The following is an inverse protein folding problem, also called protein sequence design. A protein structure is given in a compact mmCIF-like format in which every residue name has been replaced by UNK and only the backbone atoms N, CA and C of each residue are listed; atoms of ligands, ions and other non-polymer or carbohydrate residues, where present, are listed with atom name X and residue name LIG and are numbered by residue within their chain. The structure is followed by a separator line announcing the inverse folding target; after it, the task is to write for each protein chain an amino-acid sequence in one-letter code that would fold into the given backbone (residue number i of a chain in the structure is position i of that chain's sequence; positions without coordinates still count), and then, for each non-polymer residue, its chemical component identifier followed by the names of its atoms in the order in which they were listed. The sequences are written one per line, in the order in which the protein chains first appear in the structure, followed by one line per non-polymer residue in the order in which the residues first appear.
data_IF_341298909538
#
_entry.id   IF_341298909538
#
_cell.length_a   1.000
_cell.length_b   1.000
_cell.length_c   1.000
_cell.angle_alpha   90.00
_cell.angle_beta   90.00
_cell.angle_gamma   90.00
#
_symmetry.space_group_name_H-M   'P 1'
#
loop_
_entity.id
_entity.type
_entity.pdbx_description
1 polymer ?
#
# COMPACT_ATOMS: atom_id res chain seq x y z
N UNK A 1 6.66 8.73 -16.12
CA UNK A 1 7.49 7.49 -15.87
C UNK A 1 8.82 7.69 -15.00
N UNK A 2 8.83 7.72 -13.93
CA UNK A 2 10.70 7.93 -13.23
C UNK A 2 11.64 7.31 -13.94
N UNK A 3 12.70 7.85 -14.32
CA UNK A 3 13.59 7.84 -15.08
C UNK A 3 14.76 6.56 -14.55
N UNK A 4 14.23 5.30 -14.30
CA UNK A 4 15.02 3.81 -13.50
C UNK A 4 15.26 3.18 -14.49
N UNK A 5 14.67 2.83 -15.91
CA UNK A 5 15.61 2.27 -17.21
C UNK A 5 15.97 3.32 -17.99
N UNK A 6 17.21 2.73 -18.65
CA UNK A 6 17.65 3.49 -19.67
C UNK A 6 18.18 2.33 -20.99
N UNK A 7 18.05 2.39 -22.23
CA UNK A 7 18.77 1.45 -23.07
C UNK A 7 20.15 1.62 -23.55
N UNK A 8 20.30 0.45 -23.28
CA UNK A 8 21.44 0.24 -23.78
C UNK A 8 22.06 0.15 -25.38
N UNK A 9 23.11 0.01 -25.74
CA UNK A 9 23.80 0.21 -27.13
C UNK A 9 22.43 -0.86 -28.12
N UNK A 10 22.52 -1.99 -27.43
CA UNK A 10 21.32 -2.78 -28.21
C UNK A 10 19.79 -2.68 -27.72
N UNK A 11 19.40 -1.34 -27.07
CA UNK A 11 18.42 -1.25 -27.01
C UNK A 11 17.32 -2.14 -25.58
N UNK A 12 18.33 -2.91 -24.94
CA UNK A 12 17.80 -3.29 -23.73
C UNK A 12 18.02 -2.43 -22.34
N UNK A 13 16.48 -2.44 -21.91
CA UNK A 13 16.57 -1.46 -20.49
C UNK A 13 17.29 -1.77 -19.23
N UNK A 14 18.25 -0.75 -19.28
CA UNK A 14 19.13 -1.44 -18.06
C UNK A 14 18.70 -0.34 -16.74
N UNK A 15 18.78 -1.01 -15.67
CA UNK A 15 18.66 -0.19 -14.45
C UNK A 15 19.83 1.34 -14.75
N UNK A 16 19.00 2.45 -14.16
CA UNK A 16 19.93 3.58 -14.14
C UNK A 16 20.59 3.54 -13.09
N UNK A 17 21.47 4.28 -12.66
CA UNK A 17 22.84 4.47 -11.82
C UNK A 17 21.64 4.71 -10.47
N UNK A 18 20.77 5.37 -10.52
CA UNK A 18 20.16 6.13 -9.10
C UNK A 18 18.79 4.91 -9.40
N UNK A 19 18.31 4.18 -9.67
CA UNK A 19 17.59 3.06 -9.57
C UNK A 19 18.54 1.72 -8.64
N UNK A 20 19.63 1.50 -9.09
CA UNK A 20 20.80 0.68 -8.60
C UNK A 20 20.87 0.81 -7.00
N UNK A 21 21.30 2.33 -6.83
CA UNK A 21 21.86 2.87 -5.77
C UNK A 21 20.56 3.04 -4.54
N UNK A 22 19.06 2.78 -5.08
CA UNK A 22 18.10 2.94 -4.69
C UNK A 22 17.86 1.25 -3.74
N UNK A 23 18.12 0.25 -5.04
CA UNK A 23 18.22 -0.89 -4.22
C UNK A 23 19.07 -1.50 -3.12
N UNK A 24 20.24 -0.76 -3.41
CA UNK A 24 21.84 -1.28 -2.64
C UNK A 24 21.12 -0.75 -1.72
N UNK A 25 20.57 0.44 -1.22
CA UNK A 25 20.66 1.29 -0.29
C UNK A 25 19.26 0.62 0.45
N UNK A 26 18.34 -0.04 -0.43
CA UNK A 26 17.51 -1.01 0.74
C UNK A 26 18.08 -2.21 0.97
N UNK A 27 19.02 -2.71 0.29
CA UNK A 27 19.47 -3.89 0.98
C UNK A 27 20.30 -3.70 2.03
N UNK A 28 20.99 -2.30 2.30
CA UNK A 28 21.84 -2.00 3.22
C UNK A 28 20.54 -2.18 4.44
N UNK A 29 19.49 -0.86 3.87
CA UNK A 29 18.68 -1.25 5.40
C UNK A 29 17.89 -1.84 5.79
N UNK A 30 17.58 -3.37 4.46
CA UNK A 30 17.45 -4.70 5.42
C UNK A 30 18.19 -5.39 6.53
N UNK A 31 19.22 -5.25 6.00
CA UNK A 31 20.68 -5.44 7.33
C UNK A 31 20.52 -4.74 8.36
N UNK A 32 20.27 -3.17 8.35
CA UNK A 32 20.09 -2.42 9.69
C UNK A 32 18.84 -2.75 10.61
N UNK A 33 17.88 -3.52 9.51
CA UNK A 33 16.39 -3.57 9.95
C UNK A 33 16.51 -4.99 11.09
N UNK A 34 17.19 -6.01 10.54
CA UNK A 34 17.49 -7.07 11.13
C UNK A 34 18.60 -7.37 12.26
N UNK A 35 19.39 -5.78 12.83
CA UNK A 35 20.01 -5.49 14.06
C UNK A 35 21.33 -6.36 13.81
N UNK A 36 21.51 -7.73 12.87
CA UNK A 36 22.73 -8.49 12.97
C UNK A 36 24.07 -7.75 12.35
N UNK A 37 25.27 -8.21 12.80
CA UNK A 37 26.60 -8.18 11.86
C UNK A 37 26.41 -8.94 10.84
N UNK A 38 27.69 -8.83 9.92
CA UNK A 38 27.55 -9.27 8.25
C UNK A 38 28.14 -10.59 8.66
N UNK A 39 28.58 -10.74 9.87
CA UNK A 39 29.62 -12.09 10.11
C UNK A 39 27.94 -13.56 10.66
N UNK A 40 27.06 -12.82 11.11
CA UNK A 40 25.29 -13.64 11.48
C UNK A 40 24.83 -13.57 10.52
N UNK A 41 24.77 -12.59 9.91
CA UNK A 41 24.06 -12.47 8.70
C UNK A 41 24.46 -13.84 7.88
N UNK A 42 25.51 -13.67 7.20
CA UNK A 42 26.19 -14.91 6.45
C UNK A 42 26.17 -16.29 6.72
N UNK A 43 25.99 -16.47 8.62
CA UNK A 43 26.24 -18.02 9.04
C UNK A 43 24.28 -18.66 8.96
N UNK A 44 23.58 -17.46 8.42
CA UNK A 44 21.93 -17.39 8.74
C UNK A 44 21.78 -17.30 6.99
N UNK A 45 22.60 -16.96 5.99
CA UNK A 45 21.90 -16.84 4.53
C UNK A 45 22.86 -17.50 3.91
N UNK A 46 22.09 -18.06 2.13
CA UNK A 46 22.77 -19.04 1.74
C UNK A 46 24.26 -18.53 0.70
N UNK A 47 24.27 -17.02 1.00
CA UNK A 47 25.69 -16.20 0.28
C UNK A 47 26.87 -15.87 1.71
N UNK A 48 28.20 -15.87 1.48
CA UNK A 48 28.85 -15.26 2.20
C UNK A 48 28.80 -13.87 2.76
N UNK A 49 29.66 -13.41 3.75
CA UNK A 49 29.93 -11.94 4.42
C UNK A 49 30.33 -11.35 3.05
N UNK A 50 31.09 -11.76 2.18
CA UNK A 50 31.51 -10.88 0.75
C UNK A 50 30.73 -10.50 -0.12
N UNK A 51 29.70 -11.63 -0.55
CA UNK A 51 29.02 -11.53 -1.23
C UNK A 51 27.74 -10.52 -0.90
N UNK A 52 27.25 -10.52 0.45
CA UNK A 52 26.33 -9.40 1.08
C UNK A 52 27.26 -8.03 1.17
N UNK A 53 28.59 -7.92 1.06
CA UNK A 53 28.70 -6.50 1.11
C UNK A 53 28.47 -6.00 -0.62
N UNK A 54 29.11 -6.92 -1.18
CA UNK A 54 28.98 -6.31 -2.67
C UNK A 54 27.43 -5.85 -3.18
N UNK A 55 26.36 -7.01 -2.76
CA UNK A 55 24.91 -6.24 -2.62
C UNK A 55 25.13 -4.97 -1.90
N UNK A 56 25.38 -4.88 -1.11
CA UNK A 56 25.28 -3.25 -0.12
C UNK A 56 25.95 -1.81 -1.01
N UNK A 57 27.56 -2.64 -1.47
CA UNK A 57 28.70 -1.19 -1.91
C UNK A 57 27.69 -0.87 -3.32
N UNK A 58 28.06 0.17 -3.48
CA UNK A 58 27.18 1.12 -4.17
C UNK A 58 28.13 1.12 -5.63
N UNK A 59 29.62 0.56 -5.74
CA UNK A 59 30.47 0.26 -6.45
C UNK A 59 30.64 -0.99 -7.35
N UNK A 60 30.21 -2.03 -6.64
CA UNK A 60 29.85 -3.20 -6.56
C UNK A 60 28.82 -3.15 -8.12
N UNK A 61 28.86 -4.26 -8.84
CA UNK A 61 27.60 -4.28 -10.13
C UNK A 61 26.33 -5.31 -9.56
N UNK A 62 26.72 -6.05 -8.71
CA UNK A 62 25.97 -7.03 -7.81
C UNK A 62 24.36 -6.03 -7.09
N UNK A 63 23.61 -6.91 -7.70
CA UNK A 63 22.11 -6.70 -6.77
C UNK A 63 22.05 -7.92 -6.27
N UNK A 64 21.26 -7.44 -5.13
CA UNK A 64 20.53 -8.34 -3.86
C UNK A 64 19.84 -9.57 -4.59
N UNK A 65 19.50 -10.83 -4.76
CA UNK A 65 18.85 -11.60 -5.43
C UNK A 65 17.56 -11.93 -4.66
N UNK A 66 16.06 -12.04 -5.19
CA UNK A 66 15.09 -12.59 -3.92
C UNK A 66 15.61 -13.64 -3.33
N UNK A 67 15.81 -14.76 -3.67
CA UNK A 67 16.28 -15.91 -2.60
C UNK A 67 17.45 -15.59 -1.38
N UNK A 68 17.65 -14.26 -1.36
CA UNK A 68 18.22 -13.98 -0.34
C UNK A 68 17.75 -12.82 0.12
N UNK A 69 16.94 -12.32 0.05
CA UNK A 69 16.34 -10.81 0.72
C UNK A 69 15.12 -11.53 1.33
N UNK A 70 14.26 -12.35 0.51
CA UNK A 70 12.73 -12.30 0.70
C UNK A 70 12.73 -13.17 2.24
N UNK A 71 13.25 -14.51 2.81
CA UNK A 71 13.20 -14.88 4.01
C UNK A 71 13.44 -13.89 4.94
N UNK A 72 14.59 -12.71 5.07
CA UNK A 72 14.70 -12.02 6.11
C UNK A 72 13.41 -10.87 6.10
N UNK A 73 12.62 -10.04 5.11
CA UNK A 73 11.91 -9.54 4.82
C UNK A 73 10.63 -9.80 5.59
N UNK A 74 10.69 -11.47 5.26
CA UNK A 74 9.21 -11.95 6.00
C UNK A 74 9.35 -11.97 7.28
N UNK A 75 10.93 -12.55 7.76
CA UNK A 75 10.88 -12.70 9.47
C UNK A 75 10.81 -11.35 9.95
N UNK A 76 11.39 -10.59 8.93
CA UNK A 76 11.01 -8.76 10.10
C UNK A 76 9.47 -8.17 9.55
N UNK A 77 8.75 -8.66 9.00
CA UNK A 77 7.34 -8.37 8.37
C UNK A 77 7.51 -6.98 7.81
N UNK A 78 8.91 -6.64 7.59
CA UNK A 78 9.14 -5.35 6.92
C UNK A 78 9.98 -5.85 5.46
N UNK A 79 9.15 -4.84 4.50
CA UNK A 79 10.25 -5.36 2.90
C UNK A 79 10.39 -4.17 2.30
N UNK A 80 11.52 -4.06 2.77
CA UNK A 80 12.51 -2.62 2.22
C UNK A 80 13.38 -2.47 0.81
N UNK A 81 13.49 -3.61 0.11
CA UNK A 81 13.86 -4.41 -0.92
C UNK A 81 12.60 -4.48 -1.84
N UNK A 82 12.03 -5.40 -1.48
CA UNK A 82 10.57 -5.47 -2.14
C UNK A 82 9.80 -3.92 -2.40
N UNK A 83 9.80 -3.18 -1.85
CA UNK A 83 8.94 -1.50 -1.52
C UNK A 83 10.24 -1.17 -2.52
N UNK A 84 11.16 -0.61 -2.50
CA UNK A 84 11.79 -0.22 -3.54
C UNK A 84 11.82 -0.83 -5.17
N UNK A 85 11.77 -1.83 -4.91
CA UNK A 85 11.64 -2.01 -6.37
C UNK A 85 9.62 -2.24 -6.90
N UNK A 86 9.28 -2.29 -6.09
CA UNK A 86 7.65 -2.18 -6.06
C UNK A 86 7.38 -0.05 -7.15
N UNK A 87 8.07 0.56 -5.90
CA UNK A 87 8.21 2.12 -5.77
C UNK A 87 9.10 2.26 -7.57
N UNK A 88 10.05 1.53 -7.96
CA UNK A 88 10.01 1.71 -9.58
C UNK A 88 9.29 1.16 -10.35
N UNK A 89 8.60 0.42 -10.15
CA UNK A 89 7.68 -0.54 -11.20
C UNK A 89 6.26 0.77 -10.80
N UNK A 90 6.35 1.91 -10.32
CA UNK A 90 4.77 2.79 -10.10
C UNK A 90 3.68 2.20 -9.32
N UNK A 91 4.44 0.70 -8.18
CA UNK A 91 3.97 -0.11 -7.19
C UNK A 91 3.81 0.21 -6.42
N UNK A 92 2.83 0.01 -4.85
CA UNK A 92 2.95 -0.05 -3.57
C UNK A 92 2.83 -1.37 -3.11
N UNK A 93 3.59 -1.66 -1.90
CA UNK A 93 3.51 -2.59 -1.08
C UNK A 93 2.80 -2.17 -0.28
N UNK A 94 1.70 -2.88 -0.09
CA UNK A 94 0.67 -2.79 1.13
C UNK A 94 1.08 -4.01 2.26
N UNK A 95 1.07 -3.64 3.35
CA UNK A 95 0.89 -5.18 4.47
C UNK A 95 -0.41 -5.52 4.36
N UNK A 96 -0.67 -6.72 5.11
CA UNK A 96 -1.91 -7.74 5.13
C UNK A 96 -3.43 -6.33 5.77
N UNK A 97 -2.67 -5.72 6.84
CA UNK A 97 -3.22 -4.80 7.41
C UNK A 97 -3.97 -3.63 6.62
N UNK A 98 -3.05 -2.85 6.03
CA UNK A 98 -3.52 -1.70 5.07
C UNK A 98 -4.17 -2.12 4.06
N UNK A 99 -4.29 -3.61 3.77
CA UNK A 99 -4.89 -4.26 2.81
C UNK A 99 -6.33 -4.29 2.70
N UNK A 100 -6.47 -5.32 3.96
CA UNK A 100 -8.06 -4.90 5.10
C UNK A 100 -8.57 -4.15 5.33
N UNK A 101 -7.63 -2.91 5.89
CA UNK A 101 -8.07 -1.64 5.84
C UNK A 101 -8.87 -0.72 4.41
N UNK A 102 -8.31 -1.23 3.44
CA UNK A 102 -8.46 -0.52 1.94
C UNK A 102 -10.17 -1.10 1.60
N UNK A 103 -9.81 -2.47 1.94
CA UNK A 103 -10.95 -3.41 1.11
C UNK A 103 -12.59 -3.11 1.95
N UNK A 104 -12.03 -2.91 3.53
CA UNK A 104 -13.19 -2.18 4.53
C UNK A 104 -13.66 -0.60 4.47
N UNK A 105 -13.02 -0.43 3.62
CA UNK A 105 -13.00 1.41 2.92
C UNK A 105 -13.85 1.25 1.61
N UNK A 106 -13.20 0.20 0.96
CA UNK A 106 -14.22 -0.06 -0.18
C UNK A 106 -16.24 -0.57 0.17
N UNK A 107 -15.79 -1.56 1.14
CA UNK A 107 -17.11 -2.13 1.51
C UNK A 107 -17.84 -0.89 2.13
N UNK A 108 -17.33 -0.33 3.10
CA UNK A 108 -17.98 1.04 3.71
C UNK A 108 -18.99 1.79 2.43
N UNK A 109 -17.72 1.71 1.48
CA UNK A 109 -18.02 3.51 0.83
C UNK A 109 -19.19 2.95 -0.24
N UNK A 110 -19.23 1.17 -0.50
CA UNK A 110 -20.14 1.29 -1.55
C UNK A 110 -21.66 0.57 -0.68
N UNK A 111 -21.41 0.59 0.90
CA UNK A 111 -22.65 0.50 1.84
C UNK A 111 -23.50 1.87 1.94
N UNK A 112 -22.17 2.96 1.97
CA UNK A 112 -23.04 4.63 1.79
C UNK A 112 -23.53 4.67 0.59
N UNK A 113 -22.93 4.51 -0.58
CA UNK A 113 -23.95 4.66 -1.83
C UNK A 113 -24.68 3.68 -2.24
N UNK A 114 -25.34 2.78 -1.56
CA UNK A 114 -26.71 2.10 -1.06
C UNK A 114 -27.53 3.07 -0.59
N UNK A 115 -27.56 3.39 0.79
CA UNK A 115 -28.20 3.81 1.96
C UNK A 115 -28.67 5.36 1.20
N UNK A 116 -27.42 6.00 0.73
CA UNK A 116 -27.92 7.18 0.27
C UNK A 116 -29.16 7.03 -1.47
N UNK A 117 -28.24 6.04 -2.21
CA UNK A 117 -29.54 5.87 -2.98
C UNK A 117 -30.69 5.14 -2.63
N UNK A 118 -31.10 4.40 -1.36
CA UNK A 118 -32.20 4.26 -0.79
C UNK A 118 -32.99 5.63 -0.41
N UNK A 119 -32.61 5.96 0.00
CA UNK A 119 -32.79 7.77 1.11
C UNK A 119 -33.50 8.17 -0.54
N UNK A 120 -32.81 8.86 -1.32
CA UNK A 120 -32.92 9.38 -2.30
C UNK A 120 -34.36 8.84 -2.95
N UNK A 121 -34.39 7.30 -3.23
CA UNK A 121 -35.79 6.59 -3.86
C UNK A 121 -36.43 7.24 -2.96
N UNK A 122 -36.68 6.90 -1.61
CA UNK A 122 -37.74 7.29 -0.75
C UNK A 122 -38.21 8.54 -1.12
N UNK A 123 -37.27 9.35 -1.08
CA UNK A 123 -37.47 11.01 -1.11
C UNK A 123 -38.07 11.16 -2.41
N UNK A 124 -37.95 10.31 -3.88
CA UNK A 124 -38.86 10.82 -4.84
C UNK A 124 -40.14 10.50 -4.55
N UNK A 125 -39.71 8.98 -4.20
CA UNK A 125 -41.21 8.70 -3.92
C UNK A 125 -42.03 9.42 -3.12
N UNK A 126 -41.80 10.00 -1.75
CA UNK A 126 -42.58 10.72 -1.24
C UNK A 126 -42.90 12.34 -1.53
N UNK A 127 -42.02 12.64 -2.46
CA UNK A 127 -42.17 13.88 -2.78
C UNK A 127 -43.03 14.02 -4.75
N UNK A 128 -43.16 12.66 -5.28
CA UNK A 128 -44.59 12.60 -6.41
C UNK A 128 -45.87 12.33 -5.80
N UNK A 129 -46.40 12.14 -4.48
CA UNK A 129 -47.50 11.94 -4.09
C UNK A 129 -48.04 13.25 -3.56
N UNK A 130 -47.07 14.21 -3.89
CA UNK A 130 -47.55 15.88 -3.68
C UNK A 130 -48.05 16.49 -2.94
N UNK A 131 -47.84 15.93 -1.55
CA UNK A 131 -47.97 16.27 -0.38
C UNK A 131 -46.64 14.91 0.88
N UNK A 132 -46.14 16.05 1.99
CA UNK A 132 -45.22 15.51 2.49
C UNK A 132 -46.13 15.05 4.31
N UNK A 133 -46.63 13.85 4.53
CA UNK A 133 -46.93 13.27 5.49
C UNK A 133 -46.02 13.41 6.56
N UNK A 134 -46.45 13.19 7.85
CA UNK A 134 -45.92 13.23 9.34
C UNK A 134 -44.88 12.31 9.36
N UNK A 135 -45.29 11.15 8.54
CA UNK A 135 -44.40 10.00 8.82
C UNK A 135 -43.51 9.54 7.80
N UNK A 136 -43.98 9.75 6.79
CA UNK A 136 -42.90 10.03 5.97
C UNK A 136 -41.63 10.99 6.31
N UNK A 137 -41.84 12.18 6.64
CA UNK A 137 -40.97 13.13 7.02
C UNK A 137 -40.20 12.33 8.17
N UNK A 138 -40.67 11.49 8.97
CA UNK A 138 -39.63 10.87 10.05
C UNK A 138 -39.00 9.83 9.32
N UNK A 139 -39.61 9.46 8.43
CA UNK A 139 -39.02 8.03 8.14
C UNK A 139 -37.42 8.32 7.12
N UNK A 140 -37.88 9.66 5.93
CA UNK A 140 -36.78 10.62 5.80
C UNK A 140 -35.53 10.45 6.42
N UNK A 141 -35.98 11.50 7.77
CA UNK A 141 -35.52 12.10 8.67
C UNK A 141 -34.29 10.79 9.16
N UNK A 142 -34.98 9.66 9.78
CA UNK A 142 -33.91 8.32 9.94
C UNK A 142 -33.13 7.67 8.75
N UNK A 143 -33.44 7.75 7.53
CA UNK A 143 -33.04 7.29 6.16
C UNK A 143 -31.75 8.29 5.79
N UNK A 144 -31.96 9.51 6.10
CA UNK A 144 -30.70 10.57 5.81
C UNK A 144 -29.60 10.66 7.10
N UNK A 145 -30.16 10.44 8.43
CA UNK A 145 -29.60 9.68 9.23
C UNK A 145 -28.72 9.29 9.54
N UNK A 146 -29.10 7.81 8.60
CA UNK A 146 -27.91 6.77 8.56
C UNK A 146 -27.19 7.18 7.63
N UNK A 147 -27.43 7.67 6.43
CA UNK A 147 -26.77 8.49 5.36
C UNK A 147 -25.28 9.20 6.00
N UNK A 148 -25.73 9.87 6.65
CA UNK A 148 -24.87 10.63 7.27
C UNK A 148 -23.95 10.00 8.35
N UNK A 149 -24.39 9.09 8.94
CA UNK A 149 -23.68 8.63 9.91
C UNK A 149 -22.95 7.43 8.90
N UNK A 150 -23.37 6.80 8.08
CA UNK A 150 -22.56 5.96 6.94
C UNK A 150 -21.18 6.54 6.52
N UNK A 151 -20.98 7.89 5.84
CA UNK A 151 -20.11 8.90 5.21
C UNK A 151 -19.16 8.73 6.17
N UNK A 152 -19.63 9.69 7.23
CA UNK A 152 -18.87 9.65 8.68
C UNK A 152 -18.09 8.78 8.95
N UNK A 153 -18.81 7.56 8.57
CA UNK A 153 -17.27 6.30 8.85
C UNK A 153 -16.69 6.14 7.84
N UNK A 154 -16.75 6.43 6.54
CA UNK A 154 -16.12 6.34 5.50
C UNK A 154 -14.82 7.46 5.31
N UNK A 155 -15.39 8.80 6.09
CA UNK A 155 -14.92 9.40 5.82
C UNK A 155 -13.64 9.64 7.19
N UNK A 156 -13.89 8.91 8.17
CA UNK A 156 -13.13 8.61 9.37
C UNK A 156 -11.95 7.72 8.74
N UNK A 157 -12.63 6.54 8.46
CA UNK A 157 -11.83 5.40 8.11
C UNK A 157 -10.48 5.89 6.85
N UNK A 158 -10.90 6.94 6.01
CA UNK A 158 -10.40 7.20 4.85
C UNK A 158 -9.26 8.22 5.33
N UNK A 159 -9.52 9.05 6.34
CA UNK A 159 -8.69 9.61 6.83
C UNK A 159 -7.46 9.25 7.88
N UNK A 160 -7.64 7.99 8.33
CA UNK A 160 -6.78 7.27 8.98
C UNK A 160 -6.11 6.20 7.88
N UNK A 161 -6.59 6.19 7.40
CA UNK A 161 -5.44 5.54 6.02
C UNK A 161 -4.55 6.65 5.03
N UNK A 162 -5.09 7.85 5.39
CA UNK A 162 -4.42 8.80 4.82
C UNK A 162 -3.08 9.31 5.73
N UNK A 163 -3.63 9.21 6.75
CA UNK A 163 -2.64 9.57 8.04
C UNK A 163 -1.96 8.81 8.37
N UNK A 164 -1.80 7.28 7.50
CA UNK A 164 -0.69 6.08 7.59
C UNK A 164 -0.35 5.82 9.28
N UNK A 165 -1.77 6.07 9.88
CA UNK A 165 -1.96 5.29 11.47
C UNK A 165 -2.21 3.73 10.87
N UNK A 166 -1.00 3.06 10.81
CA UNK A 166 -0.87 1.73 11.14
C UNK A 166 -1.43 1.24 12.48
#
# INVERSE_FOLDING_TARGET
MPDYYAPDEAGRLLLTHAARNRLKLAARELRRLTGLTLEDIAARSPVSKSQWQNYESLEAPDLIPPHVYLPWELELGQAPVTRALAAMNGLSVLTEGQSKRRAKLGELAAHAAREQGEALATLIDVALDGEISRNEAKQLDVEFADVERVAGEVRALASEIIAGKD
#
